data_IF_100370059755
#
_entry.id   IF_100370059755
#
_cell.length_a   1.000
_cell.length_b   1.000
_cell.length_c   1.000
_cell.angle_alpha   90.00
_cell.angle_beta   90.00
_cell.angle_gamma   90.00
#
_symmetry.space_group_name_H-M   'P 1'
#
loop_
_entity.id
_entity.type
_entity.pdbx_description
1 polymer ?
#
# COMPACT_ATOMS: atom_id res chain seq x y z
N UNK A 1 3.78 -9.17 -19.45
CA UNK A 1 3.81 -8.57 -17.94
C UNK A 1 4.89 -7.01 -18.53
N UNK A 2 4.51 -6.04 -18.25
CA UNK A 2 5.28 -4.70 -18.29
C UNK A 2 6.84 -4.78 -17.06
N UNK A 3 7.32 -5.44 -17.14
CA UNK A 3 8.76 -5.40 -16.08
C UNK A 3 9.13 -3.98 -16.34
N UNK A 4 9.05 -3.44 -17.51
CA UNK A 4 9.73 -2.12 -17.60
C UNK A 4 8.89 -0.53 -16.50
N UNK A 5 7.70 -0.47 -16.91
CA UNK A 5 7.16 -0.11 -15.50
C UNK A 5 7.04 -0.57 -13.95
N UNK A 6 7.26 -1.88 -13.72
CA UNK A 6 7.52 -1.80 -12.27
C UNK A 6 8.92 -1.81 -12.19
N UNK A 7 9.81 -1.81 -12.43
CA UNK A 7 11.23 -1.60 -12.33
C UNK A 7 11.31 -0.17 -12.23
N UNK A 8 10.86 0.63 -13.30
CA UNK A 8 10.40 2.35 -12.57
C UNK A 8 10.16 2.79 -11.42
N UNK A 9 8.71 2.43 -11.25
CA UNK A 9 8.26 2.05 -9.51
C UNK A 9 9.59 1.36 -8.91
N UNK A 10 10.01 0.56 -8.28
CA UNK A 10 10.83 0.43 -7.39
C UNK A 10 12.36 1.04 -7.78
N UNK A 11 12.54 1.53 -8.83
CA UNK A 11 13.81 2.93 -9.19
C UNK A 11 13.33 3.63 -8.66
N UNK A 12 12.34 4.59 -8.65
CA UNK A 12 11.67 5.64 -8.16
C UNK A 12 11.34 5.59 -6.81
N UNK A 13 10.70 4.38 -6.16
CA UNK A 13 10.31 4.04 -4.74
C UNK A 13 12.61 4.16 -4.01
N UNK A 14 13.21 3.14 -4.80
CA UNK A 14 14.59 3.42 -4.08
C UNK A 14 15.13 4.74 -4.12
N UNK A 15 14.69 5.54 -4.87
CA UNK A 15 15.46 7.19 -4.68
C UNK A 15 15.00 7.95 -3.12
N UNK A 16 13.45 8.04 -2.95
CA UNK A 16 12.92 7.90 -1.71
C UNK A 16 13.73 7.86 -0.41
N UNK A 17 14.46 6.70 -0.92
CA UNK A 17 15.63 6.26 0.39
C UNK A 17 16.73 6.75 0.49
N UNK A 18 16.69 7.24 -0.33
CA UNK A 18 18.57 8.12 -0.70
C UNK A 18 18.17 9.43 -0.65
N UNK A 19 17.19 10.15 -1.22
CA UNK A 19 16.94 11.49 -1.07
C UNK A 19 16.67 11.80 0.43
N UNK A 20 15.62 11.11 0.79
CA UNK A 20 15.18 11.72 2.13
C UNK A 20 15.42 11.27 4.01
N UNK A 21 15.53 9.90 3.41
CA UNK A 21 15.82 8.67 4.80
C UNK A 21 17.58 9.25 4.94
N UNK A 22 18.57 9.30 3.97
CA UNK A 22 19.54 9.05 4.40
C UNK A 22 20.58 9.53 5.83
N UNK A 23 20.09 10.85 5.66
CA UNK A 23 20.52 11.46 7.07
C UNK A 23 19.61 10.76 8.14
N UNK A 24 18.37 10.11 8.42
CA UNK A 24 17.47 9.82 9.53
C UNK A 24 17.70 8.71 9.76
N UNK A 25 17.74 7.77 8.68
CA UNK A 25 18.04 6.27 9.32
C UNK A 25 19.18 5.77 8.76
N UNK A 26 19.71 4.62 8.96
CA UNK A 26 20.86 3.33 8.54
C UNK A 26 20.43 2.93 7.39
N UNK A 27 21.37 2.77 6.11
CA UNK A 27 20.50 2.04 5.49
C UNK A 27 19.99 0.69 5.95
N UNK A 28 20.24 -0.02 6.40
CA UNK A 28 19.57 -1.53 6.49
C UNK A 28 18.31 -1.00 7.10
N UNK A 29 17.59 -0.17 7.50
CA UNK A 29 16.59 0.97 8.27
C UNK A 29 15.75 1.46 7.03
N UNK A 30 15.65 1.66 6.16
CA UNK A 30 15.11 2.33 5.00
C UNK A 30 13.64 1.11 4.81
N UNK A 31 14.21 0.47 4.92
CA UNK A 31 12.81 -1.00 4.63
C UNK A 31 11.66 -0.79 5.97
N UNK A 32 11.65 -0.40 6.59
CA UNK A 32 11.22 -0.01 7.66
C UNK A 32 10.16 1.08 7.50
N UNK A 33 10.51 2.11 6.55
CA UNK A 33 9.68 3.57 6.24
C UNK A 33 9.56 3.01 4.97
N UNK A 34 10.13 2.59 3.91
CA UNK A 34 9.28 2.56 2.51
C UNK A 34 8.49 1.51 2.18
N UNK A 35 8.67 0.42 2.88
CA UNK A 35 7.48 -0.75 2.96
C UNK A 35 5.95 -0.40 3.43
N UNK A 36 6.19 0.35 4.49
CA UNK A 36 4.49 0.93 5.21
C UNK A 36 4.18 1.92 4.27
N UNK A 37 5.27 2.76 3.83
CA UNK A 37 4.90 4.07 3.38
C UNK A 37 4.04 3.39 1.56
N UNK A 38 4.60 2.95 0.94
CA UNK A 38 4.37 1.91 0.00
C UNK A 38 2.76 1.39 0.11
N UNK A 39 2.82 0.38 0.67
CA UNK A 39 1.73 -0.04 1.42
C UNK A 39 0.18 1.04 1.50
N UNK A 40 0.68 2.04 2.82
CA UNK A 40 -0.34 3.29 2.89
C UNK A 40 -0.48 3.66 1.61
N UNK A 41 0.36 3.97 0.83
CA UNK A 41 -0.10 4.87 -0.20
C UNK A 41 -0.79 4.05 -1.05
N UNK A 42 -0.62 2.94 -1.16
CA UNK A 42 -1.65 2.12 -2.23
C UNK A 42 -3.38 1.53 -1.63
N UNK A 43 -3.17 2.23 -0.47
CA UNK A 43 -4.54 2.40 0.49
C UNK A 43 -5.22 3.38 0.32
N UNK A 44 -4.42 4.44 0.14
CA UNK A 44 -4.79 5.82 0.24
C UNK A 44 -5.28 6.11 -1.17
N UNK A 45 -4.95 5.59 -2.51
CA UNK A 45 -5.04 5.78 -3.70
C UNK A 45 -6.59 5.03 -3.99
N UNK A 46 -7.07 3.48 -3.22
CA UNK A 46 -8.19 2.90 -3.13
C UNK A 46 -9.24 4.14 -2.53
N UNK A 47 -8.80 4.59 -1.98
CA UNK A 47 -10.27 5.70 -0.77
C UNK A 47 -9.70 7.00 -1.36
N UNK A 48 -9.34 7.37 -2.37
CA UNK A 48 -9.02 9.11 -2.59
C UNK A 48 -10.35 9.33 -3.59
N UNK A 49 -11.10 8.25 -3.89
CA UNK A 49 -12.39 8.31 -5.04
C UNK A 49 -13.45 8.34 -4.37
N UNK A 50 -13.60 7.62 -3.45
CA UNK A 50 -14.81 7.25 -2.12
C UNK A 50 -14.58 8.09 -0.91
N UNK A 51 -13.62 9.09 -0.86
CA UNK A 51 -13.78 9.65 0.59
C UNK A 51 -15.08 10.61 0.73
N UNK A 52 -15.58 11.41 0.06
CA UNK A 52 -16.40 11.96 -0.09
C UNK A 52 -17.57 11.32 0.66
N UNK A 53 -18.01 10.30 -0.15
CA UNK A 53 -18.82 9.15 0.07
C UNK A 53 -18.80 8.58 1.27
N UNK A 54 -17.60 8.59 1.80
CA UNK A 54 -17.03 8.16 3.16
C UNK A 54 -17.33 9.07 4.25
N UNK A 55 -17.30 10.25 4.45
CA UNK A 55 -17.36 11.27 4.69
C UNK A 55 -18.83 11.76 4.90
N UNK A 56 -19.50 11.40 4.04
CA UNK A 56 -21.05 11.58 3.89
C UNK A 56 -21.55 10.46 4.77
N UNK A 57 -21.49 9.31 4.72
CA UNK A 57 -21.46 8.69 5.41
C UNK A 57 -21.44 8.76 7.12
N UNK A 58 -20.10 9.05 7.36
CA UNK A 58 -19.32 9.41 8.85
C UNK A 58 -20.54 10.51 9.40
N UNK A 59 -21.05 11.48 8.54
CA UNK A 59 -21.39 12.41 8.78
C UNK A 59 -23.29 12.14 9.12
N UNK A 60 -23.56 11.15 7.81
CA UNK A 60 -25.21 11.00 8.31
C UNK A 60 -25.11 9.89 9.65
N UNK A 61 -24.34 9.34 9.74
CA UNK A 61 -24.55 8.04 11.05
C UNK A 61 -24.27 8.81 12.17
N UNK A 62 -23.26 9.80 12.36
CA UNK A 62 -23.13 10.72 13.88
C UNK A 62 -24.79 11.59 13.96
N UNK A 63 -24.85 12.22 12.57
CA UNK A 63 -25.78 13.40 13.00
C UNK A 63 -27.28 13.53 12.65
N UNK A 64 -27.86 12.42 11.97
CA UNK A 64 -29.04 12.00 11.45
C UNK A 64 -29.63 11.00 11.89
N UNK A 65 -28.65 9.84 12.32
CA UNK A 65 -28.76 8.50 13.12
C UNK A 65 -28.29 8.70 14.00
N UNK A 66 -27.71 9.44 14.56
CA UNK A 66 -27.23 9.73 15.95
C UNK A 66 -26.54 8.54 16.46
N UNK A 67 -25.99 7.71 15.81
CA UNK A 67 -25.33 6.24 16.58
C UNK A 67 -24.15 6.70 17.03
N UNK A 68 -24.40 5.77 18.54
CA UNK A 68 -23.18 6.41 19.98
C UNK A 68 -21.61 5.77 19.22
N UNK A 69 -21.34 4.15 18.26
CA UNK A 69 -20.68 4.09 17.56
C UNK A 69 -21.09 3.79 16.31
N UNK A 70 -19.93 3.91 15.21
CA UNK A 70 -20.17 4.07 13.41
C UNK A 70 -20.25 2.57 13.33
N UNK A 71 -21.15 2.40 12.59
CA UNK A 71 -21.68 1.19 11.50
C UNK A 71 -20.39 0.53 10.72
N UNK A 72 -19.59 -0.09 11.02
CA UNK A 72 -18.63 -0.78 10.03
C UNK A 72 -18.90 -0.71 8.65
N UNK A 73 -19.93 -1.80 8.38
CA UNK A 73 -20.44 -2.12 7.35
C UNK A 73 -20.84 -1.26 6.36
N UNK A 74 -21.27 -0.42 6.78
CA UNK A 74 -22.01 1.36 6.36
C UNK A 74 -21.30 1.46 5.41
N UNK A 75 -19.61 2.25 6.30
CA UNK A 75 -18.18 2.99 6.08
C UNK A 75 -17.84 2.00 4.93
N UNK A 76 -17.59 0.58 4.74
CA UNK A 76 -17.19 -0.35 4.06
C UNK A 76 -18.32 -0.55 2.69
N UNK A 77 -19.54 -0.52 2.87
CA UNK A 77 -19.94 -0.24 1.87
C UNK A 77 -19.81 1.34 0.76
N UNK A 78 -19.75 2.31 1.72
CA UNK A 78 -19.34 3.68 1.22
C UNK A 78 -18.21 3.79 0.64
N UNK A 79 -17.27 3.17 0.94
CA UNK A 79 -15.82 2.69 0.49
C UNK A 79 -15.87 2.01 -0.82
N UNK A 80 -16.57 1.30 -0.90
CA UNK A 80 -16.41 0.12 -2.41
C UNK A 80 -15.43 -1.13 -1.53
N UNK A 81 -14.70 -1.47 -0.44
CA UNK A 81 -13.87 -1.78 0.12
C UNK A 81 -13.89 -2.66 1.02
N UNK A 82 -13.00 -3.86 1.38
CA UNK A 82 -13.41 -4.10 2.98
C UNK A 82 -12.38 -3.44 3.96
N UNK A 83 -12.39 -2.17 3.92
CA UNK A 83 -11.40 -1.38 4.45
C UNK A 83 -12.01 0.30 4.32
N UNK A 84 -11.48 0.88 5.33
CA UNK A 84 -12.40 2.58 5.06
C UNK A 84 -11.39 3.68 6.16
N UNK A 85 -11.28 4.70 5.48
CA UNK A 85 -10.57 5.91 6.82
C UNK A 85 -11.85 7.25 6.66
N UNK A 86 -11.73 7.39 7.95
CA UNK A 86 -13.11 8.06 8.21
C UNK A 86 -12.12 9.73 8.83
N UNK A 87 -10.79 9.69 8.22
CA UNK A 87 -10.25 11.23 8.60
C UNK A 87 -10.58 12.26 7.17
N UNK A 88 -10.52 13.28 7.59
CA UNK A 88 -11.02 14.15 6.61
C UNK A 88 -9.40 14.41 5.82
N UNK A 89 -8.47 13.95 6.26
CA UNK A 89 -7.12 14.06 5.18
C UNK A 89 -6.89 12.39 4.03
N UNK A 90 -6.48 13.17 3.08
CA UNK A 90 -5.61 12.01 2.63
C UNK A 90 -4.36 12.22 2.37
N UNK A 91 -3.83 11.21 1.92
CA UNK A 91 -1.96 11.71 1.95
C UNK A 91 -1.66 12.61 1.49
N UNK A 92 -1.67 13.21 0.17
CA UNK A 92 -1.92 13.74 -0.28
C UNK A 92 -2.28 15.59 0.03
N UNK A 93 -3.53 15.14 0.91
CA UNK A 93 -4.05 16.16 1.59
C UNK A 93 -2.90 16.72 2.79
N UNK A 94 -2.42 15.81 3.43
CA UNK A 94 -1.53 16.23 4.54
C UNK A 94 -0.11 17.35 4.34
N UNK A 95 0.04 17.10 2.67
CA UNK A 95 0.85 18.40 2.68
C UNK A 95 0.75 19.86 3.14
N UNK A 96 -1.06 20.15 3.28
CA UNK A 96 -1.65 21.43 2.97
C UNK A 96 -1.16 22.36 4.25
N UNK A 97 -0.37 21.80 5.64
CA UNK A 97 -0.65 22.43 6.42
C UNK A 97 0.81 21.87 7.22
N UNK A 98 2.19 21.76 6.47
CA UNK A 98 3.32 21.78 7.28
C UNK A 98 3.51 21.92 8.45
N UNK A 99 2.89 22.91 9.45
CA UNK A 99 3.17 23.22 10.55
C UNK A 99 2.61 22.12 11.66
N UNK A 100 1.45 20.97 11.28
CA UNK A 100 0.81 20.14 11.77
C UNK A 100 0.91 19.32 11.17
N UNK A 101 2.00 18.87 10.57
CA UNK A 101 1.95 17.69 9.48
C UNK A 101 1.53 16.25 10.39
N UNK A 102 3.08 16.20 11.19
CA UNK A 102 2.55 14.80 12.36
C UNK A 102 1.57 14.56 13.15
N UNK A 103 0.85 15.38 13.33
CA UNK A 103 -0.27 15.73 14.24
C UNK A 103 -1.28 15.28 13.15
N UNK A 104 -1.51 16.10 12.01
CA UNK A 104 -2.53 15.29 10.90
C UNK A 104 -2.09 14.02 10.49
N UNK A 105 -1.50 13.37 10.39
CA UNK A 105 -0.88 12.32 9.88
C UNK A 105 -1.77 11.49 10.95
N UNK A 106 -1.12 11.61 12.28
CA UNK A 106 -1.85 10.48 13.52
C UNK A 106 -3.02 10.54 13.11
N UNK A 107 -3.84 11.69 13.10
CA UNK A 107 -5.07 11.67 12.78
C UNK A 107 -5.60 10.80 11.71
N UNK A 108 -4.63 11.02 10.36
CA UNK A 108 -5.02 10.58 9.29
C UNK A 108 -5.01 8.74 9.76
N UNK A 109 -3.98 8.34 10.22
CA UNK A 109 -4.03 7.20 10.73
C UNK A 109 -4.97 6.28 11.79
N UNK A 110 -5.20 7.27 12.41
CA UNK A 110 -6.26 7.27 13.10
C UNK A 110 -7.71 6.83 12.78
N UNK A 111 -7.58 7.03 11.66
CA UNK A 111 -9.21 7.29 10.71
C UNK A 111 -9.37 6.02 10.07
N UNK A 112 -8.28 4.89 10.20
CA UNK A 112 -8.67 3.84 8.92
C UNK A 112 -9.09 2.72 10.22
N UNK A 113 -9.86 1.65 9.35
CA UNK A 113 -10.73 0.25 9.87
C UNK A 113 -9.77 -0.63 10.86
N UNK A 114 -10.28 -1.52 11.48
CA UNK A 114 -9.36 -2.31 12.36
C UNK A 114 -8.26 -3.06 11.69
N UNK A 115 -8.38 -3.51 10.44
CA UNK A 115 -7.73 -4.16 9.56
C UNK A 115 -6.81 -3.47 9.16
N UNK A 116 -6.52 -2.38 8.99
CA UNK A 116 -5.75 -1.56 8.70
C UNK A 116 -4.70 -1.16 9.50
N UNK A 117 -5.31 -0.62 10.06
CA UNK A 117 -4.90 0.02 11.65
C UNK A 117 -4.07 -1.20 12.61
N UNK A 118 -4.47 -2.59 12.13
CA UNK A 118 -3.54 -3.38 12.44
C UNK A 118 -1.81 -3.56 11.81
N UNK A 119 -1.92 -3.84 10.64
CA UNK A 119 -1.17 -3.41 9.77
C UNK A 119 -0.17 -2.17 9.82
N UNK A 120 -0.72 -1.30 10.15
CA UNK A 120 0.06 0.15 10.64
C UNK A 120 1.02 0.03 11.96
N UNK A 121 0.25 -0.95 12.82
CA UNK A 121 0.79 -1.42 14.20
C UNK A 121 1.40 -1.85 13.88
N UNK A 122 1.95 -3.37 13.12
CA UNK A 122 2.77 -4.11 12.55
C UNK A 122 3.74 -3.52 11.74
N UNK A 123 3.72 -3.00 11.54
CA UNK A 123 4.80 -1.73 10.66
C UNK A 123 5.34 -0.89 11.52
N UNK A 124 5.11 -0.95 12.74
CA UNK A 124 5.71 0.19 13.49
C UNK A 124 5.65 1.65 13.04
N UNK A 125 4.73 2.10 12.19
CA UNK A 125 4.52 3.09 11.32
C UNK A 125 4.28 4.55 12.06
N UNK A 126 4.20 4.47 13.60
CA UNK A 126 3.98 5.84 13.46
C UNK A 126 4.86 6.24 14.58
N UNK A 127 5.82 5.21 15.07
CA UNK A 127 7.06 6.06 15.74
C UNK A 127 8.31 6.33 14.19
N UNK A 128 8.16 5.40 13.12
CA UNK A 128 9.19 5.96 12.18
C UNK A 128 8.29 7.45 11.73
N UNK A 129 7.00 7.88 11.61
CA UNK A 129 6.71 9.14 11.43
C UNK A 129 7.26 10.06 12.54
N UNK A 130 7.37 9.78 13.52
CA UNK A 130 7.77 10.60 14.58
C UNK A 130 9.34 10.83 14.93
N UNK A 131 10.05 9.78 14.14
CA UNK A 131 11.64 9.83 13.65
C UNK A 131 11.61 10.89 12.75
N UNK A 132 11.04 10.48 11.54
CA UNK A 132 10.83 11.45 10.39
C UNK A 132 10.83 12.68 10.59
N UNK A 133 9.50 13.11 11.42
CA UNK A 133 9.16 14.67 11.89
C UNK A 133 9.87 15.73 12.64
N UNK A 134 10.66 14.79 13.57
CA UNK A 134 11.94 15.48 14.20
C UNK A 134 13.09 15.41 13.37
N UNK A 135 13.45 14.80 12.52
CA UNK A 135 14.43 15.05 11.82
C UNK A 135 14.05 16.19 10.29
N UNK A 136 12.88 16.69 10.29
CA UNK A 136 12.38 17.47 9.38
C UNK A 136 12.22 16.44 8.04
N UNK A 137 12.41 15.24 7.65
CA UNK A 137 12.19 14.47 6.47
C UNK A 137 10.85 13.78 6.04
N UNK A 138 9.61 14.15 7.05
CA UNK A 138 8.42 13.61 7.01
C UNK A 138 7.83 14.73 5.81
N UNK A 139 7.62 15.28 5.32
CA UNK A 139 7.27 16.51 4.45
C UNK A 139 7.97 15.84 3.20
N UNK A 140 9.16 15.57 2.90
CA UNK A 140 9.96 15.15 1.46
C UNK A 140 9.56 13.71 1.26
N UNK A 141 9.09 12.89 2.12
CA UNK A 141 8.52 11.66 1.91
C UNK A 141 7.47 11.51 1.61
N UNK A 142 6.47 12.32 1.94
CA UNK A 142 5.24 12.07 1.36
C UNK A 142 5.11 12.60 0.03
N UNK A 143 5.46 14.01 -0.31
CA UNK A 143 5.61 14.58 -0.98
C UNK A 143 6.16 13.67 -2.49
N UNK A 144 7.07 12.64 -1.58
CA UNK A 144 7.21 11.59 -2.82
C UNK A 144 6.37 10.60 -3.43
N UNK A 145 6.37 10.30 -2.32
CA UNK A 145 5.43 9.20 -2.55
C UNK A 145 4.04 9.68 -3.10
N UNK A 146 3.27 10.86 -2.92
CA UNK A 146 2.17 11.32 -3.75
C UNK A 146 2.55 12.15 -4.82
N UNK A 147 3.61 11.68 -5.61
CA UNK A 147 4.25 12.34 -6.40
C UNK A 147 3.61 12.15 -8.07
N UNK A 148 3.07 12.68 -9.16
CA UNK A 148 2.63 12.45 -10.38
C UNK A 148 3.60 11.72 -10.82
N UNK A 149 4.72 10.93 -11.15
CA UNK A 149 5.60 10.45 -11.48
C UNK A 149 5.29 9.30 -11.30
N UNK A 150 4.71 8.56 -10.63
CA UNK A 150 4.59 7.23 -9.78
C UNK A 150 3.10 6.95 -10.03
N UNK A 151 2.71 6.30 -10.21
CA UNK A 151 1.28 5.80 -10.65
C UNK A 151 1.00 4.56 -9.71
N UNK A 152 0.48 4.34 -8.42
CA UNK A 152 0.27 3.46 -7.75
C UNK A 152 -1.48 2.93 -7.29
N UNK A 153 -1.88 3.90 -8.17
CA UNK A 153 -3.69 3.70 -8.49
C UNK A 153 -4.14 2.71 -9.28
N UNK A 154 -5.19 2.19 -8.96
CA UNK A 154 -5.57 0.98 -10.17
C UNK A 154 -5.75 1.22 -11.78
N UNK A 155 -6.39 3.02 -11.69
CA UNK A 155 -6.49 3.73 -12.48
C UNK A 155 -5.47 3.88 -13.75
N UNK A 156 -5.23 4.20 -15.10
CA UNK A 156 -4.19 4.97 -16.06
C UNK A 156 -4.46 6.39 -15.60
N UNK A 157 -2.65 7.00 -15.74
CA UNK A 157 -2.71 8.00 -15.31
C UNK A 157 -2.00 8.86 -16.65
N UNK A 158 -1.62 10.06 -16.47
CA UNK A 158 -0.54 11.11 -17.37
C UNK A 158 0.22 11.71 -16.53
N UNK A 159 1.48 11.01 -16.81
CA UNK A 159 2.75 11.89 -15.68
C UNK A 159 2.74 13.43 -16.00
N UNK A 160 3.59 14.47 -15.89
CA UNK A 160 4.22 15.31 -15.84
C UNK A 160 4.55 15.45 -17.26
N UNK A 161 5.44 14.54 -17.53
CA UNK A 161 5.98 14.92 -18.84
C UNK A 161 4.75 14.37 -20.00
N UNK A 162 3.55 14.30 -19.84
CA UNK A 162 2.53 14.11 -20.72
C UNK A 162 2.35 12.16 -21.69
N UNK A 163 3.32 11.37 -20.77
CA UNK A 163 3.49 9.99 -20.61
C UNK A 163 2.52 9.81 -19.90
N UNK A 164 1.59 8.24 -20.65
CA UNK A 164 0.31 7.31 -20.12
C UNK A 164 1.88 6.70 -19.11
N UNK A 165 0.90 6.36 -17.45
CA UNK A 165 1.17 6.07 -16.72
C UNK A 165 0.39 5.14 -16.12
N UNK A 166 0.75 3.57 -16.34
CA UNK A 166 -0.76 2.78 -16.43
C UNK A 166 -0.56 2.35 -15.04
N UNK A 167 -1.91 2.08 -15.00
CA UNK A 167 -2.47 1.73 -13.22
C UNK A 167 -1.92 0.27 -13.02
N UNK A 168 -1.67 0.65 -11.47
CA UNK A 168 -0.92 -0.71 -10.70
C UNK A 168 -2.29 -1.68 -10.47
N UNK A 169 -1.81 -2.70 -11.06
CA UNK A 169 -2.51 -4.15 -10.65
C UNK A 169 -2.70 -4.63 -9.30
N UNK A 170 -3.47 -5.73 -8.83
CA UNK A 170 -2.99 -5.96 -7.54
C UNK A 170 -2.04 -6.76 -7.82
N UNK A 171 -1.91 -7.75 -8.57
CA UNK A 171 -0.82 -8.25 -8.95
C UNK A 171 0.62 -7.35 -9.22
N UNK A 172 0.49 -6.53 -9.92
CA UNK A 172 1.69 -5.69 -10.48
C UNK A 172 2.11 -4.96 -8.72
N UNK A 173 1.31 -4.53 -7.57
CA UNK A 173 1.82 -4.53 -6.39
C UNK A 173 2.19 -5.53 -5.84
N UNK A 174 2.05 -7.25 -6.12
CA UNK A 174 2.72 -7.83 -4.98
C UNK A 174 4.58 -8.26 -5.64
N UNK A 175 4.45 -7.94 -7.70
CA UNK A 175 5.55 -8.02 -7.93
C UNK A 175 6.07 -6.74 -7.55
N UNK A 176 6.00 -5.28 -7.41
CA UNK A 176 7.02 -3.92 -6.99
C UNK A 176 6.94 -4.63 -5.47
N UNK A 177 6.55 -5.11 -4.44
CA UNK A 177 6.62 -5.01 -3.17
C UNK A 177 7.42 -5.96 -2.95
N UNK A 178 7.33 -7.46 -3.30
CA UNK A 178 8.52 -8.75 -3.43
C UNK A 178 10.07 -8.29 -4.01
N UNK A 179 10.09 -7.49 -5.12
CA UNK A 179 11.31 -6.60 -5.44
C UNK A 179 12.14 -5.98 -4.80
N UNK A 180 11.03 -4.89 -3.91
CA UNK A 180 11.63 -4.05 -2.53
C UNK A 180 12.23 -5.11 -1.79
N UNK A 181 11.48 -5.74 -0.97
CA UNK A 181 12.07 -6.54 -0.14
C UNK A 181 12.98 -7.74 -0.56
N UNK A 182 13.56 -7.78 -1.99
CA UNK A 182 14.58 -8.66 -2.47
C UNK A 182 15.71 -7.40 -2.25
N UNK A 183 15.29 -6.26 -3.21
CA UNK A 183 16.55 -5.18 -2.82
C UNK A 183 17.19 -5.08 -1.24
N UNK A 184 16.04 -4.47 -0.61
CA UNK A 184 16.98 -4.51 1.09
C UNK A 184 17.30 -5.76 1.48
N UNK A 185 16.69 -6.99 1.24
CA UNK A 185 17.83 -8.30 1.91
C UNK A 185 18.88 -8.26 1.14
N UNK A 186 18.95 -7.98 -0.18
CA UNK A 186 20.46 -7.79 -0.71
C UNK A 186 21.44 -6.66 -0.17
N UNK A 187 21.03 -5.68 0.26
CA UNK A 187 21.86 -4.91 0.70
C UNK A 187 21.92 -4.84 1.72
N UNK A 188 21.48 -5.69 2.60
CA UNK A 188 21.75 -5.93 4.30
C UNK A 188 22.65 -7.12 3.93
N UNK A 189 22.82 -7.82 3.03
CA UNK A 189 23.58 -9.19 3.12
C UNK A 189 22.66 -10.68 3.95
N UNK A 190 21.59 -10.57 4.57
CA UNK A 190 20.31 -11.39 4.76
C UNK A 190 20.29 -12.31 3.62
N UNK A 191 19.81 -13.92 3.61
CA UNK A 191 19.98 -14.86 2.54
C UNK A 191 18.89 -14.26 2.01
N UNK A 192 18.49 -13.82 0.71
CA UNK A 192 17.23 -13.68 0.06
C UNK A 192 16.30 -14.57 -0.63
N UNK A 193 17.04 -16.25 -0.81
CA UNK A 193 16.34 -17.04 -1.43
C UNK A 193 15.11 -18.11 -0.02
N UNK A 194 15.61 -17.49 1.21
CA UNK A 194 14.85 -17.84 2.26
C UNK A 194 13.16 -17.64 2.42
N UNK A 195 12.82 -16.59 1.78
CA UNK A 195 11.46 -16.32 2.00
C UNK A 195 10.32 -15.86 1.00
N UNK A 196 10.65 -16.10 -0.46
CA UNK A 196 9.99 -15.92 -1.24
C UNK A 196 10.18 -17.08 -2.23
N UNK A 197 9.14 -17.28 -3.01
CA UNK A 197 9.32 -18.55 -4.35
C UNK A 197 8.96 -17.88 -5.36
N UNK A 198 9.89 -17.59 -6.42
CA UNK A 198 9.97 -17.15 -7.45
C UNK A 198 8.86 -17.22 -8.63
N UNK A 199 8.15 -16.22 -9.21
CA UNK A 199 7.01 -15.79 -9.46
C UNK A 199 6.91 -16.55 -10.95
N UNK A 200 7.17 -17.08 -11.41
CA UNK A 200 7.79 -17.78 -12.35
C UNK A 200 7.54 -19.38 -12.02
N UNK A 201 8.15 -19.51 -11.18
CA UNK A 201 7.23 -20.84 -10.19
C UNK A 201 6.22 -21.16 -9.46
N UNK A 202 5.77 -19.85 -9.37
CA UNK A 202 4.18 -20.21 -8.87
C UNK A 202 3.36 -19.99 -10.10
N UNK A 203 3.61 -19.27 -10.96
CA UNK A 203 2.80 -19.76 -12.39
C UNK A 203 2.86 -20.79 -13.08
N UNK A 204 3.72 -21.62 -13.19
CA UNK A 204 4.14 -22.63 -13.51
C UNK A 204 2.96 -23.83 -12.40
N UNK A 205 3.28 -23.50 -10.89
CA UNK A 205 2.71 -24.16 -9.84
C UNK A 205 1.15 -24.24 -9.97
N UNK A 206 0.63 -22.96 -10.49
CA UNK A 206 -0.83 -23.03 -10.42
C UNK A 206 -1.18 -23.09 -11.90
N UNK A 207 -0.90 -23.22 -13.33
CA UNK A 207 -1.07 -23.54 -14.00
C UNK A 207 -1.31 -25.07 -14.11
N UNK A 208 -0.33 -25.51 -13.75
CA UNK A 208 -0.25 -27.26 -13.45
C UNK A 208 -1.35 -27.67 -12.43
N UNK A 209 -1.86 -27.32 -11.54
CA UNK A 209 -2.46 -27.50 -10.76
C UNK A 209 -4.54 -27.38 -11.46
N UNK A 210 -4.28 -25.70 -12.02
CA UNK A 210 -5.53 -25.88 -12.36
C UNK A 210 -5.98 -26.18 -13.96
N UNK A 211 -5.21 -26.03 -15.24
CA UNK A 211 -5.41 -25.86 -16.33
C UNK A 211 -6.10 -27.36 -16.50
N UNK A 212 -5.56 -28.70 -15.69
CA UNK A 212 -6.44 -30.03 -16.65
C UNK A 212 -7.65 -29.89 -15.56
N UNK A 213 -7.98 -29.47 -14.89
CA UNK A 213 -9.33 -29.47 -13.93
C UNK A 213 -10.39 -28.12 -14.01
N UNK A 214 -10.02 -27.09 -14.89
CA UNK A 214 -10.57 -26.19 -15.38
C UNK A 214 -12.08 -26.19 -15.73
N UNK A 215 -12.30 -27.12 -16.23
CA UNK A 215 -14.05 -27.03 -17.00
C UNK A 215 -14.69 -27.76 -16.28
N UNK A 216 -14.08 -28.76 -14.61
CA UNK A 216 -15.09 -29.13 -13.69
C UNK A 216 -14.66 -28.34 -12.51
N UNK A 217 -14.08 -26.96 -12.55
CA UNK A 217 -14.32 -26.14 -11.01
C UNK A 217 -15.43 -25.66 -10.67
N UNK A 218 -15.96 -25.89 -9.81
CA UNK A 218 -17.49 -24.51 -9.42
C UNK A 218 -17.06 -23.23 -9.69
N UNK A 219 -17.75 -22.46 -9.66
CA UNK A 219 -17.45 -20.87 -9.68
C UNK A 219 -16.62 -20.42 -8.96
N UNK A 220 -16.88 -21.04 -7.11
CA UNK A 220 -16.51 -20.40 -6.09
C UNK A 220 -15.38 -21.71 -5.40
N UNK A 221 -13.96 -21.41 -5.34
CA UNK A 221 -12.84 -22.38 -4.93
C UNK A 221 -11.94 -21.91 -3.41
N UNK A 222 -11.77 -23.15 -2.83
CA UNK A 222 -11.01 -22.45 -1.86
C UNK A 222 -9.77 -23.07 -1.81
N UNK A 223 -8.81 -22.35 -1.59
CA UNK A 223 -7.12 -22.46 -1.89
C UNK A 223 -6.86 -22.45 -0.67
N UNK A 224 -5.98 -23.17 -0.59
CA UNK A 224 -5.15 -23.03 0.67
C UNK A 224 -3.36 -23.94 1.03
N UNK A 225 -2.50 -22.63 1.84
CA UNK A 225 -1.26 -22.88 1.51
C UNK A 225 -0.69 -22.66 3.17
N UNK A 226 -0.20 -23.89 3.69
CA UNK A 226 0.03 -23.84 4.76
C UNK A 226 1.08 -23.18 5.12
N UNK A 227 1.71 -22.62 4.02
CA UNK A 227 3.42 -22.17 4.04
C UNK A 227 3.45 -20.58 3.27
N UNK A 228 2.65 -20.13 3.16
CA UNK A 228 1.75 -19.14 2.27
C UNK A 228 3.12 -17.96 1.98
N UNK A 229 3.88 -17.75 2.85
CA UNK A 229 4.85 -17.02 3.23
C UNK A 229 4.66 -15.57 2.22
N UNK A 230 4.64 -14.35 1.44
CA UNK A 230 4.24 -13.36 0.92
C UNK A 230 2.94 -13.53 0.57
N UNK A 231 2.31 -14.71 0.50
CA UNK A 231 1.24 -14.87 0.08
C UNK A 231 0.76 -14.95 -1.53
N UNK A 232 2.33 -15.44 -2.27
CA UNK A 232 2.51 -15.28 -3.50
C UNK A 232 1.60 -16.07 -4.43
N UNK A 233 1.87 -17.08 -3.67
CA UNK A 233 0.65 -18.69 -4.47
C UNK A 233 -1.15 -17.94 -4.86
N UNK A 234 -0.81 -17.70 -3.40
CA UNK A 234 -2.98 -17.39 -3.38
C UNK A 234 -3.37 -16.22 -4.03
N UNK A 235 -2.27 -15.04 -4.68
CA UNK A 235 -2.69 -14.07 -4.82
C UNK A 235 -2.18 -14.37 -6.65
N UNK A 236 -1.48 -15.44 -7.04
CA UNK A 236 -1.41 -15.94 -8.56
C UNK A 236 -2.92 -16.70 -8.64
N UNK A 237 -3.12 -17.41 -7.91
CA UNK A 237 -4.44 -18.61 -8.12
C UNK A 237 -5.79 -18.07 -7.77
N UNK A 238 -6.18 -16.62 -7.50
CA UNK A 238 -7.25 -15.35 -7.80
C UNK A 238 -7.86 -15.14 -9.38
#
# INVERSE_FOLDING_TARGET
MDHATHNKIVSFIWSIADDCLRDVFVRGKYRDVILPMFVLRRIDCLLEETKEAVLAEVKFQKTEAKMAILDPDGLREASGQVFYNTSKFTLKGLLGNPSQLEANFNHYLDGFSDNVAEIIAKFDLRNQIRKMGEADALHGVIEKFVAPDINLSHHDAIGPDGRKLPGLTNLGMGYVFEELIRKFNEENNEEAGEHFTPREVIQLMVHLLFEPVKKKLPPVITIYDPACGSGGMLTEAQ
#
